data_IF_677611468914
#
_entry.id   IF_677611468914
#
_cell.length_a   1.000
_cell.length_b   1.000
_cell.length_c   1.000
_cell.angle_alpha   90.00
_cell.angle_beta   90.00
_cell.angle_gamma   90.00
#
_symmetry.space_group_name_H-M   'P 1'
#
loop_
_entity.id
_entity.type
_entity.pdbx_description
1 polymer ?
#
# COMPACT_ATOMS: atom_id res chain seq x y z
N UNK A 1 3.85 15.11 -14.48
CA UNK A 1 4.60 13.93 -14.69
C UNK A 1 4.60 13.16 -13.33
N UNK A 2 3.61 11.50 -13.72
CA UNK A 2 3.89 10.83 -12.85
C UNK A 2 4.42 9.95 -12.86
N UNK A 3 5.74 9.43 -11.78
CA UNK A 3 6.86 9.11 -11.71
C UNK A 3 6.08 7.82 -10.64
N UNK A 4 7.24 6.65 -11.43
CA UNK A 4 6.89 5.06 -10.63
C UNK A 4 8.03 5.53 -9.62
N UNK A 5 7.82 4.80 -8.29
CA UNK A 5 8.47 5.12 -7.14
C UNK A 5 8.26 4.23 -6.33
N UNK A 6 8.89 3.25 -5.13
CA UNK A 6 9.07 2.30 -4.62
C UNK A 6 9.19 2.79 -3.07
N UNK A 7 8.83 1.91 -1.64
CA UNK A 7 9.48 2.26 -0.57
C UNK A 7 8.69 0.75 0.14
N UNK A 8 9.75 1.12 0.89
CA UNK A 8 9.26 -0.54 1.86
C UNK A 8 8.89 0.05 3.52
N UNK A 9 8.60 -0.23 4.25
CA UNK A 9 7.86 0.10 5.44
C UNK A 9 6.41 -0.66 5.80
N UNK A 10 6.40 -0.76 7.00
CA UNK A 10 4.89 -1.33 7.62
C UNK A 10 3.70 -0.89 7.72
N UNK A 11 2.79 -1.66 7.44
CA UNK A 11 1.11 -1.05 7.33
C UNK A 11 1.21 -0.56 8.52
N UNK A 12 0.67 0.10 9.07
CA UNK A 12 0.06 1.07 10.39
C UNK A 12 -1.30 0.63 10.50
N UNK A 13 -2.14 1.38 9.19
CA UNK A 13 -3.31 1.63 9.40
C UNK A 13 -3.79 0.94 8.19
N UNK A 14 -5.16 0.87 7.36
CA UNK A 14 -5.78 -0.34 6.74
C UNK A 14 -7.29 0.42 6.47
N UNK A 15 -7.54 1.37 5.18
CA UNK A 15 -8.72 1.56 5.47
C UNK A 15 -9.40 0.99 4.29
N UNK A 16 -10.83 0.27 4.64
CA UNK A 16 -11.67 -0.82 3.85
C UNK A 16 -12.94 -1.01 4.23
N UNK A 17 -13.93 -0.93 3.38
CA UNK A 17 -15.57 -0.60 3.50
C UNK A 17 -15.57 -2.16 3.61
N UNK A 18 -14.89 -2.95 3.01
CA UNK A 18 -15.53 -4.51 3.17
C UNK A 18 -13.92 -5.25 4.03
N UNK A 19 -14.28 -6.76 3.99
CA UNK A 19 -13.07 -7.08 4.48
C UNK A 19 -12.11 -7.60 3.44
N UNK A 20 -12.71 -7.85 2.09
CA UNK A 20 -12.22 -8.31 0.76
C UNK A 20 -11.41 -7.00 0.04
N UNK A 21 -12.13 -5.77 0.47
CA UNK A 21 -11.63 -4.77 -0.78
C UNK A 21 -11.05 -3.50 0.67
N UNK A 22 -9.67 -3.34 0.08
CA UNK A 22 -9.05 -2.12 0.41
C UNK A 22 -9.21 -0.87 -0.52
N UNK A 23 -9.34 0.26 0.03
CA UNK A 23 -9.84 1.54 -0.72
C UNK A 23 -8.12 2.32 -0.23
N UNK A 24 -7.94 2.25 1.02
CA UNK A 24 -6.52 2.82 1.12
C UNK A 24 -5.81 2.29 2.17
N UNK A 25 -4.61 2.46 2.37
CA UNK A 25 -3.28 1.89 3.95
C UNK A 25 -2.27 3.15 4.17
N UNK A 26 -1.88 3.30 5.67
CA UNK A 26 -0.74 3.91 5.60
C UNK A 26 0.25 3.28 6.07
N UNK A 27 1.23 3.02 4.90
CA UNK A 27 2.54 2.80 5.80
C UNK A 27 3.36 3.55 6.28
N UNK A 28 4.15 3.13 7.67
CA UNK A 28 5.21 3.94 7.93
C UNK A 28 6.54 3.27 7.57
N UNK A 29 7.24 4.05 6.95
CA UNK A 29 8.89 4.04 6.65
C UNK A 29 9.73 3.59 8.13
N UNK A 30 10.92 2.93 7.60
CA UNK A 30 11.77 2.77 8.86
C UNK A 30 12.36 4.51 9.32
N UNK A 31 12.27 5.29 8.89
CA UNK A 31 12.83 6.31 8.98
C UNK A 31 11.11 7.71 9.65
N UNK A 32 10.39 6.74 9.79
CA UNK A 32 9.24 7.16 10.80
C UNK A 32 8.57 7.60 10.07
N UNK A 33 8.61 8.38 8.95
CA UNK A 33 7.82 8.77 8.08
C UNK A 33 6.67 8.08 7.90
N UNK A 34 5.39 8.48 7.42
CA UNK A 34 4.06 7.58 6.97
C UNK A 34 3.26 7.94 5.95
N UNK A 35 3.12 7.48 5.01
CA UNK A 35 2.32 7.48 3.49
C UNK A 35 1.18 7.05 3.51
N UNK A 36 0.58 7.82 2.96
CA UNK A 36 -0.60 7.79 2.74
C UNK A 36 -1.13 7.00 1.49
N UNK A 37 -1.44 5.47 1.10
CA UNK A 37 -1.88 4.96 0.27
C UNK A 37 -3.43 4.79 -0.92
N UNK A 38 -3.56 5.05 -1.82
CA UNK A 38 -4.98 4.90 -2.37
C UNK A 38 -5.00 3.65 -3.29
N UNK A 39 -5.54 2.95 -2.82
CA UNK A 39 -6.03 1.79 -4.05
C UNK A 39 -6.69 2.20 -5.27
N UNK A 40 -6.48 2.72 -6.32
CA UNK A 40 -7.88 3.84 -6.69
C UNK A 40 -7.31 3.72 -8.04
N UNK A 41 -6.78 3.05 -9.13
CA UNK A 41 -6.78 2.69 -10.04
C UNK A 41 -7.09 1.85 -10.61
N UNK A 42 -8.22 2.15 -12.22
CA UNK A 42 -8.49 0.88 -12.87
C UNK A 42 -6.86 0.13 -13.38
N UNK A 43 -6.24 0.42 -13.54
CA UNK A 43 -4.85 -0.38 -13.37
C UNK A 43 -4.29 -1.45 -12.61
N UNK A 44 -5.13 -1.47 -10.47
CA UNK A 44 -4.65 -1.97 -9.89
C UNK A 44 -5.41 -3.29 -10.22
N UNK A 45 -5.16 -3.82 -11.06
CA UNK A 45 -5.55 -5.15 -11.67
C UNK A 45 -6.10 -5.97 -10.25
N UNK A 46 -7.65 -7.00 -10.80
CA UNK A 46 -7.97 -7.86 -9.91
C UNK A 46 -6.99 -9.07 -9.70
N UNK A 47 -6.03 -9.01 -8.26
CA UNK A 47 -5.21 -10.17 -8.13
C UNK A 47 -3.98 -9.74 -7.27
N UNK A 48 -3.30 -8.59 -7.03
CA UNK A 48 -2.23 -7.71 -7.20
C UNK A 48 -2.15 -8.07 -5.46
N UNK A 49 -2.89 -7.73 -4.48
CA UNK A 49 -2.42 -7.92 -2.77
C UNK A 49 -3.68 -8.66 -2.32
N UNK A 50 -4.11 -9.47 -2.01
CA UNK A 50 -5.86 -9.49 -1.17
C UNK A 50 -5.86 -8.71 0.00
N UNK A 51 -6.75 -8.37 0.03
CA UNK A 51 -6.96 -7.29 1.25
C UNK A 51 -6.80 -7.82 2.79
N UNK A 52 -6.80 -9.02 2.91
CA UNK A 52 -6.41 -10.23 4.12
C UNK A 52 -5.32 -9.73 4.14
N UNK A 53 -4.44 -10.65 3.43
CA UNK A 53 -2.31 -10.33 3.21
C UNK A 53 -2.14 -9.49 3.89
N UNK A 54 -2.26 -8.25 3.64
CA UNK A 54 -2.10 -6.72 3.94
C UNK A 54 -2.45 -6.22 5.38
N UNK A 55 -3.83 -6.77 5.70
CA UNK A 55 -4.36 -6.93 7.51
C UNK A 55 -3.36 -7.93 7.95
N UNK A 56 -2.49 -8.93 7.74
CA UNK A 56 -1.59 -9.70 7.93
C UNK A 56 -0.25 -9.32 8.30
N UNK A 57 0.45 -8.41 7.29
CA UNK A 57 1.63 -7.99 7.77
C UNK A 57 1.08 -6.67 8.46
N UNK A 58 0.29 -5.77 8.55
CA UNK A 58 -0.39 -4.64 9.71
C UNK A 58 -0.38 -5.63 11.00
N UNK A 59 -0.62 -6.75 11.48
CA UNK A 59 -1.15 -7.13 12.56
C UNK A 59 0.21 -7.65 12.95
N UNK A 60 0.95 -8.50 11.99
CA UNK A 60 2.50 -8.91 12.50
C UNK A 60 3.51 -8.05 12.33
N UNK A 61 3.65 -6.71 11.93
CA UNK A 61 4.09 -5.44 11.68
C UNK A 61 5.55 -6.14 10.89
N UNK A 62 4.91 -6.53 9.63
CA UNK A 62 5.79 -7.15 8.68
C UNK A 62 5.80 -6.12 7.65
N UNK A 63 7.07 -6.01 7.15
CA UNK A 63 7.56 -4.83 6.18
C UNK A 63 6.57 -5.53 5.30
N UNK A 64 6.62 -4.18 4.13
CA UNK A 64 5.95 -4.49 2.63
C UNK A 64 6.79 -3.33 1.94
N UNK A 65 7.06 -3.94 0.76
CA UNK A 65 7.44 -3.08 -0.64
C UNK A 65 5.85 -2.59 -1.45
N UNK A 66 6.23 -1.75 -1.40
CA UNK A 66 4.72 -0.69 -2.23
C UNK A 66 5.61 -0.35 -3.44
N UNK A 67 5.30 -0.40 -4.59
CA UNK A 67 5.90 0.18 -6.14
C UNK A 67 4.45 1.19 -6.63
N UNK A 68 4.42 2.25 -6.50
CA UNK A 68 3.43 3.24 -6.48
C UNK A 68 3.58 4.21 -7.70
N UNK A 69 2.62 4.94 -7.81
CA UNK A 69 2.79 6.21 -8.86
C UNK A 69 2.18 7.29 -7.94
N UNK A 70 3.64 8.28 -8.45
CA UNK A 70 3.01 9.62 -7.11
C UNK A 70 2.44 10.65 -8.18
N UNK A 71 1.22 10.85 -8.26
CA UNK A 71 0.39 12.03 -9.24
C UNK A 71 -0.17 12.57 -8.07
N UNK A 72 0.44 14.11 -8.23
CA UNK A 72 0.60 15.19 -7.53
C UNK A 72 0.63 14.86 -5.65
N UNK A 73 -0.26 14.99 -5.13
CA UNK A 73 -0.48 14.96 -3.58
C UNK A 73 -1.02 13.48 -3.34
N UNK A 74 -1.26 12.65 -4.95
CA UNK A 74 -1.53 11.60 -4.01
C UNK A 74 -0.41 10.01 -4.85
N UNK A 75 -0.60 9.05 -3.85
CA UNK A 75 0.29 7.60 -4.13
C UNK A 75 -0.91 6.70 -4.59
N UNK A 76 -0.83 6.46 -5.84
CA UNK A 76 -1.51 5.41 -6.28
C UNK A 76 -0.65 4.46 -6.60
N UNK A 77 -1.20 3.21 -5.33
CA UNK A 77 -0.69 1.83 -5.54
C UNK A 77 -0.48 1.38 -7.22
N UNK A 78 1.03 0.66 -7.36
CA UNK A 78 0.70 0.14 -8.83
C UNK A 78 1.06 -1.58 -8.26
N UNK A 79 1.91 -1.86 -7.44
CA UNK A 79 2.13 -2.92 -6.91
C UNK A 79 2.68 -3.35 -5.33
N UNK A 80 1.82 -4.41 -4.75
CA UNK A 80 2.64 -4.52 -3.46
C UNK A 80 3.28 -6.16 -3.34
N UNK A 81 4.42 -5.99 -2.80
CA UNK A 81 5.14 -7.50 -2.63
C UNK A 81 5.53 -7.58 -1.19
N UNK A 82 5.98 -8.55 -0.51
CA UNK A 82 6.61 -8.61 0.34
C UNK A 82 7.73 -8.28 0.86
N UNK A 83 8.50 -7.75 1.64
CA UNK A 83 9.46 -7.28 2.23
C UNK A 83 10.41 -8.36 3.07
N UNK A 84 11.59 -8.28 2.47
CA UNK A 84 12.46 -9.17 3.40
C UNK A 84 13.07 -8.49 4.37
#
# INVERSE_FOLDING_TARGET
MSQIQTVEGVVVEVVSDSPEAIEAFTLRTEQGEQLHFSLGGEDFGHGTFPATHLREHQALAQPVRVTYRAEGDANVVVRLEDAE
#
